data_IF_342276041226
#
_entry.id   IF_342276041226
#
_cell.length_a   1.000
_cell.length_b   1.000
_cell.length_c   1.000
_cell.angle_alpha   90.00
_cell.angle_beta   90.00
_cell.angle_gamma   90.00
#
_symmetry.space_group_name_H-M   'P 1'
#
loop_
_entity.id
_entity.type
_entity.pdbx_description
1 polymer ?
#
# COMPACT_ATOMS: atom_id res chain seq x y z
N UNK A 1 -5.28 14.51 -12.81
CA UNK A 1 -5.53 14.02 -11.85
C UNK A 1 -6.72 14.06 -11.07
N UNK A 2 -7.58 13.14 -11.14
CA UNK A 2 -8.62 13.09 -10.70
C UNK A 2 -9.18 13.37 -9.42
N UNK A 3 -9.74 14.18 -9.18
CA UNK A 3 -10.09 14.02 -7.39
C UNK A 3 -12.10 13.80 -7.43
N UNK A 4 -12.24 12.78 -6.27
CA UNK A 4 -13.26 12.35 -5.87
C UNK A 4 -14.08 12.90 -4.78
N UNK A 5 -15.33 12.79 -4.45
CA UNK A 5 -16.53 13.02 -3.52
C UNK A 5 -15.84 12.12 -2.47
N UNK A 6 -14.92 12.31 -1.65
CA UNK A 6 -15.09 11.69 -0.41
C UNK A 6 -14.71 12.29 0.52
N UNK A 7 -15.40 12.34 1.89
CA UNK A 7 -14.96 12.62 2.88
C UNK A 7 -13.84 11.72 4.04
N UNK A 8 -13.73 10.36 3.70
CA UNK A 8 -12.41 9.46 4.35
C UNK A 8 -11.65 10.49 5.22
N UNK A 9 -10.88 11.22 3.99
CA UNK A 9 -9.58 12.25 4.43
C UNK A 9 -9.68 13.12 5.62
N UNK A 10 -11.33 14.12 5.52
CA UNK A 10 -11.34 14.70 6.32
C UNK A 10 -11.59 14.29 8.04
N UNK A 11 -12.47 12.83 8.05
CA UNK A 11 -12.96 12.10 8.93
C UNK A 11 -11.68 11.68 9.25
N UNK A 12 -10.66 11.42 8.65
CA UNK A 12 -9.29 10.68 9.16
C UNK A 12 -8.82 11.80 10.01
N UNK A 13 -8.39 12.95 9.57
CA UNK A 13 -7.98 14.27 9.56
C UNK A 13 -8.47 15.13 11.08
N UNK A 14 -9.60 14.71 11.36
CA UNK A 14 -10.41 15.11 11.89
C UNK A 14 -9.90 14.59 13.52
N UNK A 15 -10.65 13.17 13.36
CA UNK A 15 -9.84 12.15 14.42
C UNK A 15 -8.64 12.30 14.78
N UNK A 16 -7.53 12.36 14.07
CA UNK A 16 -6.25 12.97 14.34
C UNK A 16 -6.11 14.35 14.95
N UNK A 17 -6.27 15.33 14.85
CA UNK A 17 -6.17 16.26 15.55
C UNK A 17 -7.04 16.34 16.92
N UNK A 18 -8.13 15.67 16.99
CA UNK A 18 -8.57 15.66 18.28
C UNK A 18 -8.24 14.60 19.01
N UNK A 19 -7.28 13.61 19.01
CA UNK A 19 -6.54 12.80 19.61
C UNK A 19 -5.81 13.43 20.58
N UNK A 20 -6.15 13.43 21.79
CA UNK A 20 -5.27 13.49 23.28
C UNK A 20 -4.76 12.58 23.70
N UNK A 21 -3.39 12.03 23.46
CA UNK A 21 -2.89 10.41 23.79
C UNK A 21 -3.35 10.51 25.22
N UNK A 22 -3.18 11.99 26.15
CA UNK A 22 -2.75 11.81 27.60
C UNK A 22 -4.08 11.83 28.14
N UNK A 23 -4.66 11.98 27.43
CA UNK A 23 -6.40 11.84 28.38
C UNK A 23 -7.08 10.29 28.36
N UNK A 24 -6.24 9.35 28.29
CA UNK A 24 -6.28 7.54 28.54
C UNK A 24 -5.72 6.98 29.48
N UNK A 25 -6.11 6.59 29.93
CA UNK A 25 -5.97 5.63 31.30
C UNK A 25 -5.87 4.21 31.15
N UNK A 26 -5.41 3.46 31.98
CA UNK A 26 -5.23 1.58 32.09
C UNK A 26 -6.92 1.34 32.13
N UNK A 27 -7.94 1.69 32.57
CA UNK A 27 -9.10 1.56 32.79
C UNK A 27 -9.94 1.35 31.35
N UNK A 28 -8.88 2.54 30.37
CA UNK A 28 -10.02 3.03 29.02
C UNK A 28 -8.69 1.37 28.44
N UNK A 29 -7.89 1.26 28.39
CA UNK A 29 -7.20 0.01 27.60
C UNK A 29 -7.85 -1.10 28.01
N UNK A 30 -7.82 -1.45 29.22
CA UNK A 30 -8.31 -2.55 29.42
C UNK A 30 -10.00 -3.17 29.22
N UNK A 31 -10.68 -1.72 29.14
CA UNK A 31 -12.02 -1.61 28.28
C UNK A 31 -12.17 -2.07 27.07
N UNK A 32 -11.28 -1.20 26.21
CA UNK A 32 -11.23 -1.62 24.79
C UNK A 32 -10.02 -3.20 24.40
N UNK A 33 -10.02 -3.53 24.99
CA UNK A 33 -9.48 -4.97 25.04
C UNK A 33 -10.19 -6.32 25.41
N UNK A 34 -11.57 -6.02 26.02
CA UNK A 34 -12.49 -6.55 26.32
C UNK A 34 -13.73 -6.53 25.44
N UNK A 35 -13.87 -5.63 24.97
CA UNK A 35 -14.82 -5.22 23.61
C UNK A 35 -14.64 -6.15 22.62
N UNK A 36 -15.76 -6.55 22.17
CA UNK A 36 -15.97 -8.05 21.07
C UNK A 36 -15.42 -7.09 19.55
N UNK A 37 -15.59 -5.83 19.88
CA UNK A 37 -15.40 -5.16 18.30
C UNK A 37 -14.97 -3.40 18.88
N UNK A 38 -13.88 -3.48 18.23
CA UNK A 38 -13.06 -2.29 18.55
C UNK A 38 -13.84 -0.96 17.72
N UNK A 39 -14.08 0.05 18.74
CA UNK A 39 -14.37 1.30 18.12
C UNK A 39 -13.02 2.36 17.59
N UNK A 40 -13.49 3.48 17.35
CA UNK A 40 -12.18 4.45 16.65
C UNK A 40 -11.78 4.94 18.31
N UNK A 41 -12.50 5.15 19.47
CA UNK A 41 -11.95 5.29 20.87
C UNK A 41 -11.13 4.23 21.93
N UNK A 42 -12.05 3.06 21.36
CA UNK A 42 -10.66 1.73 21.66
C UNK A 42 -9.49 2.01 21.00
N UNK A 43 -9.51 2.16 19.57
CA UNK A 43 -8.22 2.31 18.94
C UNK A 43 -7.45 3.35 19.60
N UNK A 44 -7.82 4.54 19.79
CA UNK A 44 -7.35 5.79 20.31
C UNK A 44 -6.29 5.38 21.91
N UNK A 45 -7.49 4.52 22.54
CA UNK A 45 -6.65 4.13 23.53
C UNK A 45 -5.64 2.95 23.62
N UNK A 46 -5.58 2.21 22.99
CA UNK A 46 -4.37 1.11 22.48
C UNK A 46 -3.55 2.02 22.13
N UNK A 47 -3.37 2.68 21.57
CA UNK A 47 -2.21 3.98 20.39
C UNK A 47 -1.67 4.61 21.79
N UNK A 48 -2.34 4.74 22.90
CA UNK A 48 -2.07 5.67 23.97
C UNK A 48 -0.67 5.23 24.45
N UNK A 49 -0.16 6.16 25.15
CA UNK A 49 0.96 5.61 26.37
C UNK A 49 0.71 4.49 27.56
N UNK A 50 -0.69 4.98 27.59
CA UNK A 50 -1.67 4.23 28.87
C UNK A 50 -1.34 2.52 28.36
N UNK A 51 -1.05 2.31 27.38
CA UNK A 51 -1.37 1.20 27.00
C UNK A 51 0.14 0.50 27.03
N UNK A 52 1.35 0.78 27.20
CA UNK A 52 2.69 0.35 26.75
C UNK A 52 2.20 -1.07 28.24
N UNK A 53 1.97 -0.77 29.46
CA UNK A 53 1.67 -2.04 30.29
C UNK A 53 1.23 -3.35 29.69
N UNK A 54 0.33 -3.18 28.65
CA UNK A 54 -0.53 -4.27 27.84
C UNK A 54 -0.50 -4.30 26.78
N UNK A 55 0.76 -4.18 26.23
CA UNK A 55 1.43 -4.76 24.82
C UNK A 55 1.25 -6.42 24.72
N UNK A 56 1.46 -7.52 26.02
CA UNK A 56 1.50 -8.79 25.10
C UNK A 56 0.03 -8.59 25.05
N UNK A 57 -0.73 -8.28 26.29
CA UNK A 57 -2.60 -8.85 25.96
C UNK A 57 -2.78 -8.22 24.46
N UNK A 58 -2.72 -7.03 24.19
CA UNK A 58 -2.62 -6.85 22.61
C UNK A 58 -2.48 -7.68 21.70
N UNK A 59 -1.11 -8.12 21.96
CA UNK A 59 -0.71 -9.22 21.10
C UNK A 59 -1.04 -10.47 21.08
N UNK A 60 -2.04 -10.93 22.17
CA UNK A 60 -2.41 -12.06 22.19
C UNK A 60 -3.43 -12.07 21.79
N UNK A 61 -4.92 -10.50 21.57
CA UNK A 61 -5.68 -9.97 20.97
C UNK A 61 -5.52 -10.13 19.58
N UNK A 62 -4.38 -9.60 19.04
CA UNK A 62 -4.12 -9.60 17.79
C UNK A 62 -4.09 -10.56 17.39
N UNK A 63 -3.36 -11.80 17.56
CA UNK A 63 -3.13 -13.21 17.64
C UNK A 63 -4.90 -13.71 17.37
N UNK A 64 -5.49 -13.79 18.10
CA UNK A 64 -6.49 -14.40 18.63
C UNK A 64 -7.60 -14.06 17.34
N UNK A 65 -7.47 -12.38 16.98
CA UNK A 65 -8.33 -12.24 15.87
C UNK A 65 -7.89 -12.36 14.80
N UNK A 66 -6.67 -12.38 14.02
CA UNK A 66 -5.42 -13.27 13.18
C UNK A 66 -6.26 -14.63 13.09
N UNK A 67 -6.08 -15.03 13.88
CA UNK A 67 -7.04 -16.48 13.72
C UNK A 67 -8.08 -16.73 13.52
N UNK A 68 -8.87 -16.00 13.68
CA UNK A 68 -10.28 -16.07 13.70
C UNK A 68 -10.92 -15.40 12.18
N UNK A 69 -9.71 -14.39 11.87
CA UNK A 69 -10.33 -14.59 10.15
C UNK A 69 -9.08 -15.13 9.28
N UNK A 70 -8.25 -15.12 9.01
CA UNK A 70 -7.10 -15.81 8.22
C UNK A 70 -6.78 -17.30 8.66
N UNK A 71 -7.08 -17.65 10.11
CA UNK A 71 -6.34 -18.93 10.25
C UNK A 71 -4.96 -19.17 10.11
N UNK A 72 -4.34 -20.16 9.84
CA UNK A 72 -3.10 -20.57 9.54
C UNK A 72 -2.74 -20.23 8.23
N UNK A 73 -3.24 -19.36 7.46
CA UNK A 73 -3.11 -19.21 6.18
C UNK A 73 -2.23 -17.84 5.90
N UNK A 74 -0.74 -18.42 5.25
CA UNK A 74 0.11 -17.29 4.97
C UNK A 74 -0.14 -17.75 3.18
N UNK A 75 0.10 -16.13 2.62
CA UNK A 75 0.07 -15.76 1.14
C UNK A 75 1.52 -15.61 0.96
N UNK A 76 1.76 -16.50 -0.54
CA UNK A 76 3.33 -16.29 -0.44
C UNK A 76 3.19 -15.48 -2.31
N UNK A 77 3.77 -14.45 -2.38
CA UNK A 77 3.77 -13.58 -3.50
C UNK A 77 5.32 -13.35 -3.65
N UNK A 78 6.13 -13.17 -4.65
CA UNK A 78 7.15 -12.26 -5.20
C UNK A 78 6.70 -11.44 -6.39
N UNK A 79 7.76 -10.08 -6.30
CA UNK A 79 7.65 -9.12 -6.93
C UNK A 79 8.25 -9.34 -8.14
N UNK A 80 8.20 -8.52 -8.97
CA UNK A 80 8.56 -8.02 -10.41
C UNK A 80 8.40 -7.06 -10.93
N UNK A 81 9.94 -6.48 -11.07
CA UNK A 81 10.08 -4.97 -11.61
C UNK A 81 9.71 -4.81 -13.36
N UNK A 82 8.91 -4.81 -13.85
CA UNK A 82 9.04 -4.74 -15.11
C UNK A 82 9.37 -3.10 -15.82
N UNK A 83 9.31 -2.19 -14.80
CA UNK A 83 10.34 -0.76 -15.24
C UNK A 83 10.36 0.09 -14.02
N UNK A 84 12.13 0.50 -13.85
CA UNK A 84 12.44 1.38 -12.77
C UNK A 84 12.61 2.44 -12.71
N UNK A 85 12.16 3.20 -14.28
CA UNK A 85 11.99 4.53 -14.31
C UNK A 85 10.94 5.51 -13.80
N UNK A 86 11.81 6.29 -12.73
CA UNK A 86 11.28 7.37 -12.28
C UNK A 86 10.93 8.55 -12.38
N UNK A 87 9.79 9.74 -12.05
CA UNK A 87 10.22 11.14 -12.38
C UNK A 87 9.95 11.68 -11.24
N UNK A 88 10.34 11.12 -10.07
CA UNK A 88 9.64 11.50 -8.62
C UNK A 88 10.99 12.10 -8.29
N UNK A 89 11.22 12.94 -7.18
CA UNK A 89 12.14 13.26 -6.27
C UNK A 89 11.88 12.79 -5.12
N UNK A 90 12.07 11.36 -4.56
CA UNK A 90 12.05 11.17 -3.05
C UNK A 90 13.90 11.27 -2.35
N UNK A 91 13.33 11.95 -1.40
CA UNK A 91 15.00 11.82 -0.78
C UNK A 91 15.84 10.64 -0.33
N UNK A 92 14.68 9.74 -0.08
CA UNK A 92 15.02 8.02 0.81
C UNK A 92 15.21 7.23 -0.41
N UNK A 93 14.77 7.46 -1.86
CA UNK A 93 14.38 6.41 -2.84
C UNK A 93 15.55 6.16 -3.58
N UNK A 94 15.86 4.96 -3.71
CA UNK A 94 17.02 4.73 -4.83
C UNK A 94 16.95 4.84 -6.06
N UNK A 95 15.23 5.16 -6.69
CA UNK A 95 15.06 5.21 -7.91
C UNK A 95 14.26 6.52 -8.25
N UNK A 96 14.85 7.66 -7.25
CA UNK A 96 14.46 8.78 -7.78
C UNK A 96 15.10 9.46 -9.08
N UNK A 97 14.66 10.74 -9.47
CA UNK A 97 15.09 11.34 -10.93
C UNK A 97 16.40 11.61 -10.95
N UNK A 98 17.15 12.09 -9.88
CA UNK A 98 18.43 12.28 -9.99
C UNK A 98 20.01 11.29 -9.79
N UNK A 99 19.13 10.14 -9.00
CA UNK A 99 20.09 9.01 -9.40
C UNK A 99 20.60 8.61 -10.05
N UNK A 100 21.84 8.20 -10.57
CA UNK A 100 22.57 7.61 -11.57
C UNK A 100 22.84 6.02 -11.69
N UNK A 101 21.76 5.54 -12.04
CA UNK A 101 21.42 3.92 -12.05
C UNK A 101 20.79 3.55 -12.97
N UNK A 102 21.35 2.53 -13.64
CA UNK A 102 20.93 1.51 -14.66
C UNK A 102 19.28 2.20 -14.94
N UNK A 103 19.01 2.12 -15.45
CA UNK A 103 17.64 2.22 -16.24
C UNK A 103 16.90 1.35 -17.21
N UNK A 104 16.20 0.48 -17.21
CA UNK A 104 15.54 -0.40 -17.93
C UNK A 104 14.00 -0.61 -17.97
N UNK A 105 13.10 -1.25 -18.92
CA UNK A 105 11.89 -1.78 -19.31
C UNK A 105 11.97 -2.41 -19.66
N UNK A 106 11.52 -3.87 -19.72
CA UNK A 106 11.03 -5.23 -19.71
C UNK A 106 10.16 -5.13 -21.31
N UNK A 107 10.73 -5.84 -22.10
CA UNK A 107 10.02 -6.09 -23.29
C UNK A 107 8.68 -6.78 -22.72
N UNK A 108 7.56 -7.20 -23.83
CA UNK A 108 6.48 -8.15 -23.37
C UNK A 108 7.09 -9.83 -22.91
N UNK A 109 8.15 -9.86 -24.36
CA UNK A 109 8.77 -11.36 -24.08
C UNK A 109 9.61 -11.23 -22.84
N UNK A 110 10.44 -10.63 -22.47
CA UNK A 110 11.47 -10.60 -21.32
C UNK A 110 10.02 -10.92 -19.91
N UNK A 111 8.98 -9.87 -19.84
CA UNK A 111 7.90 -10.16 -18.97
C UNK A 111 7.56 -11.72 -18.84
N UNK A 112 7.39 -12.12 -19.84
CA UNK A 112 6.25 -13.32 -19.94
C UNK A 112 7.73 -14.28 -19.64
N UNK A 113 8.66 -14.36 -19.55
CA UNK A 113 9.72 -15.32 -19.61
C UNK A 113 9.90 -15.70 -18.31
N UNK A 114 10.26 -13.93 -17.36
CA UNK A 114 10.16 -14.25 -16.06
C UNK A 114 9.07 -14.43 -15.31
N UNK A 115 8.07 -13.92 -15.93
CA UNK A 115 6.65 -15.02 -15.35
C UNK A 115 7.00 -16.23 -14.88
N UNK A 116 7.18 -16.72 -16.41
CA UNK A 116 7.05 -18.17 -16.63
C UNK A 116 7.83 -19.07 -15.57
N UNK A 117 9.35 -18.53 -15.56
CA UNK A 117 10.54 -18.34 -14.38
C UNK A 117 9.85 -18.49 -12.74
N UNK A 118 9.00 -17.80 -12.72
CA UNK A 118 8.77 -17.65 -11.21
C UNK A 118 7.25 -18.38 -11.14
N UNK A 119 6.11 -18.97 -12.64
CA UNK A 119 5.07 -19.91 -11.69
C UNK A 119 5.81 -21.12 -12.21
N UNK A 120 6.74 -21.79 -12.77
CA UNK A 120 7.43 -23.07 -12.24
C UNK A 120 8.59 -22.97 -10.92
N UNK A 121 8.50 -21.94 -9.99
CA UNK A 121 8.83 -22.47 -8.75
C UNK A 121 7.67 -22.58 -8.09
N UNK A 122 6.44 -22.80 -8.53
CA UNK A 122 5.55 -22.93 -7.60
C UNK A 122 4.40 -21.67 -7.14
N UNK A 123 5.16 -20.46 -7.39
CA UNK A 123 4.36 -19.41 -7.03
C UNK A 123 3.12 -19.17 -7.54
N UNK A 124 1.73 -19.04 -7.02
CA UNK A 124 0.77 -18.64 -7.27
C UNK A 124 0.15 -16.98 -7.55
N UNK A 125 1.21 -16.15 -6.94
CA UNK A 125 0.76 -15.08 -6.44
C UNK A 125 2.31 -13.79 -6.97
N UNK A 126 1.71 -13.16 -8.00
CA UNK A 126 2.58 -11.98 -8.41
C UNK A 126 2.44 -10.79 -7.91
N UNK A 127 3.39 -9.94 -7.31
CA UNK A 127 3.23 -8.99 -7.35
C UNK A 127 4.13 -7.28 -8.59
N UNK A 128 3.69 -7.03 -9.52
CA UNK A 128 4.09 -5.91 -10.42
C UNK A 128 4.48 -4.91 -10.13
N UNK A 129 5.53 -4.29 -10.34
CA UNK A 129 6.04 -3.20 -9.89
C UNK A 129 6.86 -2.32 -11.01
N UNK A 130 6.82 -1.06 -10.75
CA UNK A 130 6.86 0.12 -11.85
C UNK A 130 7.85 1.11 -10.87
N UNK A 131 8.68 1.53 -11.45
CA UNK A 131 9.19 3.32 -11.21
C UNK A 131 7.58 3.84 -11.50
N UNK A 132 7.60 5.10 -10.67
CA UNK A 132 6.61 5.87 -10.96
C UNK A 132 7.02 7.57 -12.27
N UNK A 133 6.65 6.33 -13.69
CA UNK A 133 6.55 7.57 -14.81
C UNK A 133 5.48 7.12 -16.01
N UNK A 134 4.99 8.04 -16.39
CA UNK A 134 3.63 7.82 -16.67
C UNK A 134 4.69 7.51 -18.23
N UNK A 135 5.31 8.52 -18.80
CA UNK A 135 6.20 8.29 -20.18
C UNK A 135 6.39 6.84 -20.79
N UNK A 136 7.15 6.33 -19.76
CA UNK A 136 8.11 4.98 -19.76
C UNK A 136 6.94 4.11 -19.31
N UNK A 137 6.85 3.39 -18.60
CA UNK A 137 5.48 2.37 -17.96
C UNK A 137 3.96 2.86 -17.62
N UNK A 138 3.78 3.67 -19.14
CA UNK A 138 2.03 4.23 -19.38
C UNK A 138 1.24 2.94 -18.53
N UNK A 139 0.14 2.66 -18.49
CA UNK A 139 -1.22 2.26 -17.77
C UNK A 139 -1.64 0.82 -19.24
N UNK A 140 -1.54 1.20 -19.93
CA UNK A 140 -1.23 0.41 -21.25
C UNK A 140 -0.27 -1.30 -20.93
N UNK A 141 1.06 -0.43 -20.84
CA UNK A 141 1.83 -1.28 -20.80
C UNK A 141 1.91 -1.97 -19.12
N UNK A 142 1.25 -1.29 -18.41
CA UNK A 142 1.18 -2.18 -17.05
C UNK A 142 0.22 -3.38 -17.70
N UNK A 143 -1.10 -2.87 -18.42
CA UNK A 143 -2.27 -3.32 -18.45
C UNK A 143 -2.25 -4.87 -19.33
N UNK A 144 -1.47 -4.85 -20.22
CA UNK A 144 -0.49 -5.95 -21.15
C UNK A 144 0.13 -6.97 -19.87
N UNK A 145 1.49 -6.38 -19.27
CA UNK A 145 1.66 -7.04 -18.24
C UNK A 145 0.55 -7.77 -17.12
N UNK A 146 -0.14 -7.27 -17.16
CA UNK A 146 -1.50 -8.20 -16.42
C UNK A 146 -2.20 -8.99 -16.69
N UNK A 147 -2.71 -8.39 -18.12
CA UNK A 147 -2.78 -9.54 -19.00
C UNK A 147 -1.67 -10.77 -19.52
N UNK A 148 -0.16 -11.15 -19.27
CA UNK A 148 0.29 -11.85 -19.55
C UNK A 148 0.29 -12.31 -17.71
N UNK A 149 0.48 -12.23 -17.08
CA UNK A 149 0.46 -12.59 -15.85
C UNK A 149 -0.71 -13.27 -15.39
N UNK A 150 -1.95 -13.07 -16.22
CA UNK A 150 -3.10 -14.19 -15.58
C UNK A 150 -3.19 -15.32 -16.28
N UNK A 151 -2.09 -15.45 -17.50
CA UNK A 151 -1.93 -16.94 -18.07
C UNK A 151 -1.00 -17.83 -16.75
N UNK A 152 -0.33 -17.10 -15.94
CA UNK A 152 0.82 -17.67 -14.94
C UNK A 152 -0.06 -17.61 -13.40
N UNK A 153 -0.35 -16.37 -13.16
CA UNK A 153 -0.99 -16.59 -11.52
C UNK A 153 -2.96 -16.60 -11.03
N UNK A 154 -2.44 -17.21 -10.31
CA UNK A 154 -3.82 -17.23 -9.92
C UNK A 154 -4.41 -15.65 -9.38
N UNK A 155 -3.49 -15.07 -8.30
CA UNK A 155 -3.60 -13.56 -8.17
C UNK A 155 -2.49 -12.66 -8.53
N UNK A 156 -3.00 -11.14 -8.97
CA UNK A 156 -1.96 -10.26 -9.43
C UNK A 156 -2.30 -8.82 -8.92
N UNK A 157 -0.87 -8.69 -8.26
CA UNK A 157 -1.15 -7.47 -7.27
C UNK A 157 -0.06 -6.58 -8.09
N UNK A 158 -0.50 -5.03 -8.24
CA UNK A 158 0.36 -4.08 -8.49
C UNK A 158 1.29 -3.13 -7.84
N UNK A 159 1.70 -2.61 -7.29
CA UNK A 159 2.91 -1.72 -6.74
C UNK A 159 3.45 -0.63 -8.14
N UNK A 160 2.60 0.26 -8.23
CA UNK A 160 2.41 1.20 -9.35
C UNK A 160 2.13 2.56 -8.50
N UNK A 161 2.30 3.67 -9.66
CA UNK A 161 2.34 5.58 -9.25
C UNK A 161 0.42 5.30 -9.51
N UNK A 162 -0.37 6.14 -7.86
CA UNK A 162 -1.65 6.20 -8.14
C UNK A 162 -2.23 7.06 -9.70
N UNK A 163 -3.23 6.01 -9.79
CA UNK A 163 -4.00 6.71 -11.31
C UNK A 163 -5.25 6.81 -10.91
N UNK A 164 -6.23 7.33 -12.17
CA UNK A 164 -7.73 7.59 -11.79
C UNK A 164 -8.21 6.26 -11.62
N UNK A 165 -9.64 6.53 -10.96
CA UNK A 165 -10.72 5.44 -11.22
C UNK A 165 -10.68 4.65 -12.74
N UNK A 166 -10.69 5.38 -13.66
CA UNK A 166 -11.42 4.36 -14.85
C UNK A 166 -10.04 3.61 -14.94
N UNK A 167 -8.75 4.46 -14.87
CA UNK A 167 -7.54 3.58 -15.39
C UNK A 167 -7.24 2.24 -14.32
N UNK A 168 -7.76 2.08 -13.05
CA UNK A 168 -7.95 1.52 -12.33
C UNK A 168 -8.47 0.49 -12.82
N UNK A 169 -9.99 0.59 -13.27
CA UNK A 169 -11.10 -0.29 -14.55
C UNK A 169 -10.30 -1.06 -15.09
N UNK A 170 -9.68 -0.03 -16.06
CA UNK A 170 -8.91 -0.85 -17.35
C UNK A 170 -7.75 -2.11 -16.82
N UNK A 171 -7.07 -1.54 -15.50
CA UNK A 171 -6.19 -2.46 -14.81
C UNK A 171 -6.69 -3.91 -14.35
N UNK A 172 -8.02 -3.56 -13.58
CA UNK A 172 -8.66 -4.39 -13.22
C UNK A 172 -9.19 -5.49 -14.08
N UNK A 173 -10.16 -4.74 -15.32
CA UNK A 173 -10.43 -5.80 -16.41
C UNK A 173 -8.65 -6.21 -17.50
N UNK A 174 -7.93 -6.04 -17.19
CA UNK A 174 -7.02 -6.64 -17.53
C UNK A 174 -6.20 -7.90 -16.62
N UNK A 175 -7.07 -8.00 -15.56
CA UNK A 175 -6.60 -9.28 -14.47
C UNK A 175 -6.25 -8.68 -13.37
N UNK A 176 -6.12 -6.79 -13.31
CA UNK A 176 -5.04 -6.87 -11.51
C UNK A 176 -6.34 -6.92 -10.78
N UNK A 177 -5.67 -8.11 -9.48
CA UNK A 177 -6.93 -8.26 -8.42
C UNK A 177 -7.20 -6.82 -7.13
N UNK A 178 -5.37 -6.70 -7.03
CA UNK A 178 -5.43 -5.43 -5.79
C UNK A 178 -4.51 -4.47 -6.77
N UNK A 179 -4.19 -3.21 -5.57
CA UNK A 179 -3.12 -2.24 -5.91
C UNK A 179 -2.73 -2.29 -4.00
N UNK A 180 -1.22 -2.08 -4.33
CA UNK A 180 -0.47 -1.32 -3.32
C UNK A 180 -0.21 0.18 -3.38
N UNK A 181 -0.37 1.06 -2.78
CA UNK A 181 0.15 2.65 -2.85
C UNK A 181 0.73 3.31 -1.74
N UNK A 182 2.48 3.03 -1.44
CA UNK A 182 2.52 3.76 -0.55
C UNK A 182 2.73 5.14 -0.04
N UNK A 183 2.05 5.46 0.74
CA UNK A 183 1.78 6.81 1.62
C UNK A 183 3.25 7.17 2.53
N UNK A 184 3.85 6.50 2.66
CA UNK A 184 5.03 6.60 3.47
C UNK A 184 4.92 7.78 5.13
N UNK A 185 4.30 8.70 4.89
CA UNK A 185 3.61 9.36 6.18
C UNK A 185 2.04 10.32 6.06
N UNK A 186 1.49 10.12 6.71
CA UNK A 186 0.03 11.15 7.06
C UNK A 186 0.05 12.30 7.37
N UNK A 187 1.23 13.01 7.85
CA UNK A 187 1.70 14.42 8.52
C UNK A 187 1.88 14.68 6.96
N UNK A 188 1.22 15.91 6.27
CA UNK A 188 1.21 16.49 5.10
C UNK A 188 2.59 17.34 5.38
N UNK A 189 2.74 18.12 6.19
CA UNK A 189 4.02 18.99 6.16
C UNK A 189 5.13 17.83 5.71
N UNK A 190 5.33 16.69 6.88
CA UNK A 190 6.56 15.88 6.52
C UNK A 190 6.69 15.32 5.24
N UNK A 191 5.69 15.14 4.81
CA UNK A 191 5.56 14.58 3.15
C UNK A 191 6.17 15.67 2.22
N UNK A 192 6.16 16.78 2.55
CA UNK A 192 6.52 18.11 1.73
C UNK A 192 7.80 17.51 1.34
N UNK A 193 7.96 17.52 2.54
CA UNK A 193 9.77 17.06 2.70
C UNK A 193 10.35 16.09 2.43
N UNK A 194 9.99 15.24 2.08
CA UNK A 194 10.12 14.03 1.89
C UNK A 194 10.11 13.67 0.01
N UNK A 195 9.20 14.73 -0.32
CA UNK A 195 8.70 14.20 -1.99
C UNK A 195 9.23 15.74 -2.53
N UNK A 196 10.39 15.67 -3.00
CA UNK A 196 10.33 17.32 -3.25
C UNK A 196 9.74 17.71 -4.92
N UNK A 197 9.71 17.04 -5.71
CA UNK A 197 9.35 16.98 -7.10
C UNK A 197 8.32 15.89 -7.78
N UNK A 198 7.65 16.03 -8.84
CA UNK A 198 7.09 14.72 -9.44
C UNK A 198 5.81 14.49 -8.95
N UNK A 199 5.10 13.43 -9.50
CA UNK A 199 3.53 13.22 -9.00
C UNK A 199 3.75 12.88 -7.71
N UNK A 200 4.25 11.90 -6.98
CA UNK A 200 4.27 11.45 -6.34
C UNK A 200 4.15 12.63 -4.76
N UNK A 201 4.71 14.00 -5.12
CA UNK A 201 4.63 14.97 -3.88
C UNK A 201 3.06 15.64 -4.17
N UNK A 202 2.11 15.22 -4.85
CA UNK A 202 0.67 15.30 -4.84
C UNK A 202 -0.01 14.15 -3.37
N UNK A 203 -0.13 15.06 -2.71
CA UNK A 203 -0.70 14.37 -1.18
C UNK A 203 -2.31 13.52 -1.49
N UNK A 204 -2.79 15.03 -1.37
CA UNK A 204 -4.36 14.17 -1.42
C UNK A 204 -4.57 13.44 -2.94
N UNK A 205 -3.70 13.77 -3.92
CA UNK A 205 -4.07 12.47 -5.15
C UNK A 205 -3.41 11.13 -4.45
N UNK A 206 -2.34 11.40 -3.80
CA UNK A 206 -2.12 9.89 -3.26
C UNK A 206 -2.85 9.20 -2.37
N UNK A 207 -3.21 9.34 -1.17
CA UNK A 207 -4.22 9.49 0.04
C UNK A 207 -5.26 8.66 -0.78
N UNK A 208 -5.99 9.21 -1.54
CA UNK A 208 -7.13 9.06 -2.10
C UNK A 208 -7.04 7.66 -3.34
N UNK A 209 -5.90 7.19 -3.51
CA UNK A 209 -5.34 6.41 -4.11
C UNK A 209 -6.60 5.42 -4.39
N UNK A 210 -6.47 4.45 -2.71
CA UNK A 210 -7.16 3.65 -2.47
C UNK A 210 -8.64 3.56 -2.75
N UNK A 211 -9.39 4.55 -2.51
CA UNK A 211 -11.02 4.37 -2.77
C UNK A 211 -11.13 4.74 -4.07
N UNK A 212 -10.13 5.49 -5.32
CA UNK A 212 -10.37 5.13 -6.69
C UNK A 212 -9.99 3.85 -7.46
N UNK A 213 -8.91 2.86 -6.56
CA UNK A 213 -8.79 1.55 -6.86
C UNK A 213 -10.38 0.76 -6.59
N UNK A 214 -10.79 1.05 -5.24
CA UNK A 214 -11.86 0.24 -5.24
C UNK A 214 -13.33 0.55 -5.95
N UNK A 215 -13.33 2.05 -6.07
CA UNK A 215 -14.40 2.58 -7.41
C UNK A 215 -13.97 1.88 -8.56
N UNK A 216 -12.65 1.32 -9.25
CA UNK A 216 -12.31 0.89 -10.10
C UNK A 216 -12.30 -0.49 -10.36
N UNK A 217 -12.75 -1.06 -9.16
CA UNK A 217 -13.07 -2.87 -8.73
C UNK A 217 -12.11 -3.80 -8.33
N UNK A 218 -10.85 -2.83 -7.99
CA UNK A 218 -9.89 -3.86 -7.40
C UNK A 218 -10.78 -4.67 -6.06
N UNK A 219 -10.01 -5.48 -5.80
CA UNK A 219 -10.84 -6.41 -5.15
C UNK A 219 -10.03 -6.28 -2.81
N UNK A 220 -8.96 -6.03 -3.35
CA UNK A 220 -7.88 -5.20 -2.16
C UNK A 220 -7.16 -4.61 -2.83
N UNK A 221 -7.15 -3.54 -1.92
CA UNK A 221 -6.19 -2.44 -1.58
C UNK A 221 -5.22 -2.30 -0.67
N UNK A 222 -3.86 -2.09 -0.46
CA UNK A 222 -3.23 -1.92 0.67
C UNK A 222 -2.49 -0.53 0.29
N UNK A 223 -2.60 0.48 1.83
CA UNK A 223 -1.74 1.32 2.16
C UNK A 223 -0.70 0.72 2.97
N UNK A 224 0.32 0.71 2.59
CA UNK A 224 1.79 0.58 3.21
C UNK A 224 1.79 1.31 3.75
N UNK A 225 2.53 0.94 4.85
CA UNK A 225 2.57 1.74 6.60
C UNK A 225 4.17 2.65 6.51
N UNK A 226 3.89 3.64 7.32
CA UNK A 226 5.18 3.99 8.38
C UNK A 226 5.71 3.59 9.76
N UNK A 227 5.17 2.10 9.59
CA UNK A 227 5.63 1.60 10.92
C UNK A 227 7.07 1.64 11.13
N UNK A 228 7.95 1.61 12.15
CA UNK A 228 9.41 1.11 12.22
C UNK A 228 9.09 -0.39 12.09
N UNK A 229 9.99 -1.34 10.80
CA UNK A 229 10.22 -2.72 11.36
C UNK A 229 11.09 -2.80 11.54
N UNK A 230 11.81 -4.18 12.55
CA UNK A 230 13.17 -4.45 13.11
C UNK A 230 14.00 -4.28 11.83
N UNK A 231 13.81 -4.43 10.76
CA UNK A 231 14.16 -4.29 9.39
C UNK A 231 14.98 -2.93 9.35
N UNK A 232 14.06 -2.25 9.85
CA UNK A 232 14.38 -0.21 9.13
C UNK A 232 14.84 0.35 10.65
N UNK A 233 15.46 -0.30 11.36
CA UNK A 233 16.04 -0.07 12.97
C UNK A 233 17.93 -0.82 12.70
N UNK A 234 18.46 -0.97 11.31
CA UNK A 234 19.81 -0.85 11.17
C UNK A 234 19.99 0.19 10.36
#
# INVERSE_FOLDING_TARGET
>A
MEQIDSNVCSDVMGQVQTYDYEKYTAKDVRAALEHATCTVEDFKALLSPAAEPFLEQMAERARLETGKHFGNTVYLFTPLYIANYCENYCVYCGFNCYNHISRMKLSMEQIEHEMQVIADSGMEEILILTGESRSKSDVAYIGEACKLARKYFRMVGLEIYPVNTEEYRYLHECGADYVTVFQETYDAKKYETLHLAGHKRVWPYRFDAQERALMGGMRGVCLLYTSPSPRDTR
#
